data_IF_443087317237
#
_entry.id   IF_443087317237
#
_cell.length_a   1.000
_cell.length_b   1.000
_cell.length_c   1.000
_cell.angle_alpha   90.00
_cell.angle_beta   90.00
_cell.angle_gamma   90.00
#
_symmetry.space_group_name_H-M   'P 1'
#
loop_
_entity.id
_entity.type
_entity.pdbx_description
1 polymer ?
#
# COMPACT_ATOMS: atom_id res chain seq x y z
N UNK A 1 -1.81 -5.57 17.61
CA UNK A 1 -1.09 -6.14 16.34
C UNK A 1 -1.58 -4.68 15.49
N UNK A 2 -0.80 -4.33 14.59
CA UNK A 2 -1.26 -3.00 14.14
C UNK A 2 -2.09 -3.67 12.50
N UNK A 3 -3.06 -3.08 12.03
CA UNK A 3 -3.33 -3.68 10.91
C UNK A 3 -4.04 -3.13 9.96
N UNK A 4 -3.52 -3.12 8.44
CA UNK A 4 -4.07 -2.27 7.05
C UNK A 4 -4.16 -2.71 6.31
N UNK A 5 -5.60 -2.02 6.03
CA UNK A 5 -6.23 -2.51 4.59
C UNK A 5 -5.52 -1.87 3.59
N UNK A 6 -5.02 -2.80 2.74
CA UNK A 6 -4.88 -2.25 1.36
C UNK A 6 -5.76 -2.79 0.25
N UNK A 7 -5.85 -1.85 -0.74
CA UNK A 7 -6.67 -2.13 -2.30
C UNK A 7 -6.49 -3.39 -2.90
N UNK A 8 -7.75 -3.84 -3.20
CA UNK A 8 -7.51 -5.04 -3.91
C UNK A 8 -6.77 -5.28 -5.28
N UNK A 9 -6.18 -5.96 -5.31
CA UNK A 9 -5.44 -6.16 -6.79
C UNK A 9 -5.61 -7.74 -7.08
N UNK A 10 -5.30 -7.72 -8.68
CA UNK A 10 -5.39 -9.27 -9.06
C UNK A 10 -4.04 -9.07 -10.16
N UNK A 11 -3.21 -8.15 -9.58
CA UNK A 11 -1.31 -8.25 -10.16
C UNK A 11 -0.49 -8.25 -9.16
N UNK A 12 -1.00 -9.00 -8.01
CA UNK A 12 -0.12 -9.25 -6.87
C UNK A 12 0.71 -8.10 -5.96
N UNK A 13 -0.11 -6.88 -6.42
CA UNK A 13 0.60 -5.34 -5.92
C UNK A 13 1.92 -5.21 -6.00
N UNK A 14 2.02 -5.63 -7.42
CA UNK A 14 3.36 -5.39 -8.16
C UNK A 14 2.93 -4.06 -9.66
N UNK A 15 1.74 -4.72 -9.77
CA UNK A 15 1.74 -3.79 -11.18
C UNK A 15 0.02 -3.01 -10.91
N UNK A 16 -0.60 -2.16 -11.38
CA UNK A 16 -2.04 -1.42 -11.17
C UNK A 16 -2.56 -2.27 -12.19
N UNK A 17 -4.14 -2.96 -11.00
CA UNK A 17 -4.42 -3.79 -11.46
C UNK A 17 -5.69 -3.42 -12.35
N UNK A 18 -5.89 -1.82 -13.03
CA UNK A 18 -6.70 -1.22 -13.98
C UNK A 18 -7.80 -0.90 -13.19
N UNK A 19 -8.67 -0.56 -14.42
CA UNK A 19 -10.69 -0.76 -14.01
C UNK A 19 -11.26 -2.18 -13.27
N UNK A 20 -10.91 -3.33 -13.80
CA UNK A 20 -11.68 -4.05 -13.47
C UNK A 20 -11.08 -5.15 -12.58
N UNK A 21 -9.77 -5.08 -12.25
CA UNK A 21 -8.92 -6.04 -11.04
C UNK A 21 -8.99 -5.36 -10.07
N UNK A 22 -10.18 -4.44 -9.42
CA UNK A 22 -10.66 -3.50 -8.11
C UNK A 22 -12.41 -3.84 -7.92
N UNK A 23 -11.98 -3.44 -6.48
CA UNK A 23 -13.85 -3.48 -6.30
C UNK A 23 -14.38 -1.94 -6.83
N UNK A 24 -15.58 -2.58 -7.13
CA UNK A 24 -16.35 -1.15 -7.82
C UNK A 24 -16.85 -0.10 -6.89
N UNK A 25 -17.13 1.24 -7.10
CA UNK A 25 -17.76 2.27 -6.45
C UNK A 25 -16.91 2.55 -5.13
N UNK A 26 -15.99 2.66 -5.04
CA UNK A 26 -14.92 3.20 -3.87
C UNK A 26 -14.35 4.44 -4.27
N UNK A 27 -13.61 5.15 -3.48
CA UNK A 27 -12.70 6.25 -3.95
C UNK A 27 -11.14 5.63 -4.80
N UNK A 28 -10.80 4.78 -5.00
CA UNK A 28 -10.43 3.47 -5.25
C UNK A 28 -10.52 3.25 -7.10
N UNK A 29 -11.55 3.23 -7.46
CA UNK A 29 -12.39 3.09 -8.58
C UNK A 29 -12.44 4.49 -9.19
N UNK A 30 -12.69 5.90 -9.03
CA UNK A 30 -12.69 6.90 -9.51
C UNK A 30 -11.52 7.30 -10.33
N UNK A 31 -10.14 7.39 -9.42
CA UNK A 31 -8.83 7.45 -9.99
C UNK A 31 -8.23 6.06 -11.12
N UNK A 32 -8.94 5.36 -11.02
CA UNK A 32 -8.34 3.79 -11.93
C UNK A 32 -7.17 3.37 -11.23
N UNK A 33 -6.96 3.66 -9.76
CA UNK A 33 -5.46 2.94 -9.45
C UNK A 33 -5.77 3.80 -8.07
N UNK A 34 -4.39 2.73 -7.12
CA UNK A 34 -4.12 3.19 -6.04
C UNK A 34 -2.83 2.95 -5.97
N UNK A 35 -1.75 4.03 -4.84
CA UNK A 35 -0.35 3.69 -5.12
C UNK A 35 -0.23 2.10 -3.87
N UNK A 36 -0.77 1.96 -3.20
CA UNK A 36 -0.79 0.92 -2.51
C UNK A 36 -0.35 -0.62 -3.64
N UNK A 37 -0.88 -0.09 -4.38
CA UNK A 37 -0.76 -1.61 -5.38
C UNK A 37 1.16 -1.78 -6.42
N UNK A 38 1.73 -1.16 -5.91
CA UNK A 38 3.20 -1.40 -6.38
C UNK A 38 3.92 -1.55 -4.75
N UNK A 39 3.37 -1.95 -3.77
CA UNK A 39 3.91 -2.25 -2.45
C UNK A 39 4.76 -3.42 -2.76
N UNK A 40 4.79 -4.19 -3.66
CA UNK A 40 6.14 -5.30 -3.65
C UNK A 40 6.49 -5.17 -5.27
N UNK A 41 6.33 -4.36 -6.35
CA UNK A 41 6.72 -4.12 -6.95
C UNK A 41 8.61 -4.20 -6.65
N UNK A 42 9.42 -4.96 -7.16
CA UNK A 42 10.96 -5.39 -6.72
C UNK A 42 11.87 -4.22 -7.49
N UNK A 43 11.56 -3.48 -8.29
CA UNK A 43 12.16 -2.58 -9.11
C UNK A 43 12.28 -1.00 -8.23
N UNK A 44 11.61 -1.06 -6.73
CA UNK A 44 11.73 -0.24 -5.79
C UNK A 44 12.21 -0.97 -4.49
N UNK A 45 13.20 -1.87 -4.89
CA UNK A 45 14.47 -2.78 -4.19
C UNK A 45 15.28 -1.94 -3.98
N UNK A 46 16.30 -1.82 -2.99
CA UNK A 46 17.64 -1.35 -2.87
C UNK A 46 18.69 -1.86 -1.75
N UNK A 47 19.92 -2.26 -2.01
CA UNK A 47 20.50 -2.95 -1.22
C UNK A 47 21.04 -1.39 0.13
N UNK A 48 20.62 -1.87 1.47
CA UNK A 48 21.47 -0.91 2.47
C UNK A 48 21.92 -1.78 3.69
N UNK A 49 23.37 -1.58 3.67
CA UNK A 49 24.06 -2.32 5.26
C UNK A 49 23.99 -4.10 4.92
N UNK A 50 24.04 -4.28 3.70
CA UNK A 50 23.69 -5.99 3.20
C UNK A 50 22.26 -6.63 3.11
N UNK A 51 21.53 -5.72 3.35
CA UNK A 51 19.89 -6.12 3.25
C UNK A 51 19.15 -5.33 2.25
N UNK A 52 18.43 -6.72 1.74
CA UNK A 52 17.45 -5.50 0.53
C UNK A 52 16.25 -5.12 1.37
N UNK A 53 16.08 -3.57 1.02
CA UNK A 53 14.96 -3.05 1.41
C UNK A 53 13.70 -3.23 -0.04
N UNK A 54 12.54 -3.20 0.41
CA UNK A 54 11.44 -2.99 -0.62
C UNK A 54 11.35 -1.55 0.28
N UNK A 55 10.56 -0.71 -0.79
CA UNK A 55 10.32 0.40 -0.22
C UNK A 55 8.70 0.34 -0.90
N UNK A 56 7.90 1.34 -0.97
CA UNK A 56 6.39 1.19 -1.18
C UNK A 56 5.43 2.41 -0.19
N UNK A 57 4.16 2.22 -0.97
CA UNK A 57 3.42 3.10 -0.71
C UNK A 57 2.30 2.49 0.34
N UNK A 58 1.59 3.11 1.85
CA UNK A 58 0.13 2.27 2.58
C UNK A 58 -0.52 3.51 2.44
N UNK A 59 -1.56 3.28 2.49
CA UNK A 59 -2.55 4.04 2.86
C UNK A 59 -2.96 4.75 4.22
N UNK A 60 -2.45 3.73 4.80
CA UNK A 60 -2.31 4.44 6.35
C UNK A 60 -1.37 5.62 7.09
N UNK A 61 -0.47 5.42 6.49
CA UNK A 61 0.65 6.32 6.45
C UNK A 61 0.84 7.34 5.64
N UNK A 62 -0.09 7.94 4.81
CA UNK A 62 -0.35 9.40 4.18
C UNK A 62 -0.05 10.21 4.57
N UNK A 63 -0.54 10.47 6.20
CA UNK A 63 -0.32 11.58 7.00
C UNK A 63 0.80 11.57 7.56
N UNK A 64 1.57 12.37 7.07
CA UNK A 64 3.04 12.65 7.59
C UNK A 64 3.32 13.13 9.31
N UNK A 65 1.60 13.67 9.52
CA UNK A 65 1.85 14.23 11.33
C UNK A 65 1.76 12.92 11.89
N UNK A 66 1.43 12.05 12.15
CA UNK A 66 1.26 11.13 12.65
C UNK A 66 1.85 9.99 13.20
N UNK A 67 2.96 9.55 12.24
CA UNK A 67 3.27 8.43 11.76
C UNK A 67 4.86 8.21 11.71
N UNK A 68 5.94 9.23 11.83
CA UNK A 68 6.61 9.84 10.47
C UNK A 68 7.81 9.05 11.42
N UNK A 69 8.88 8.18 10.96
CA UNK A 69 10.28 7.88 11.79
C UNK A 69 9.81 6.91 12.56
N UNK A 70 9.07 5.93 12.30
CA UNK A 70 8.98 5.39 13.63
C UNK A 70 8.89 3.37 12.68
N UNK A 71 9.52 2.84 13.46
CA UNK A 71 9.26 1.32 13.30
C UNK A 71 7.86 0.13 13.97
N UNK A 72 7.13 0.15 13.15
CA UNK A 72 6.11 -0.85 13.61
C UNK A 72 6.12 -1.85 13.58
N UNK A 73 6.01 -2.67 14.83
CA UNK A 73 6.24 -4.58 14.60
C UNK A 73 4.80 -5.26 14.43
N UNK A 74 5.61 -6.43 14.19
CA UNK A 74 3.94 -7.53 13.54
C UNK A 74 2.61 -6.95 12.80
N UNK A 75 3.08 -5.78 11.56
CA UNK A 75 2.16 -5.68 11.08
C UNK A 75 1.33 -6.84 9.94
N UNK A 76 -0.09 -6.70 10.31
CA UNK A 76 -0.55 -7.30 9.11
C UNK A 76 -1.36 -6.67 8.50
N UNK A 77 -0.97 -6.88 7.03
CA UNK A 77 -1.99 -6.70 5.62
C UNK A 77 -2.70 -7.53 5.41
N UNK A 78 -4.45 -6.72 5.20
CA UNK A 78 -5.46 -7.36 4.37
C UNK A 78 -6.10 -6.75 3.44
N UNK A 79 -6.53 -6.99 2.62
CA UNK A 79 -7.36 -6.66 1.10
C UNK A 79 -9.14 -7.16 1.44
N UNK A 80 -10.10 -6.34 0.61
CA UNK A 80 -11.15 -6.70 0.74
C UNK A 80 -11.60 -7.90 -0.32
N UNK A 81 -11.88 -8.84 -0.72
CA UNK A 81 -12.24 -9.82 -2.24
C UNK A 81 -13.62 -8.63 -2.45
N UNK A 82 -13.56 -8.46 -3.81
CA UNK A 82 -14.58 -7.93 -4.61
C UNK A 82 -14.57 -9.21 -5.80
N UNK A 83 -15.59 -8.77 -6.22
CA UNK A 83 -15.61 -9.46 -7.76
C UNK A 83 -16.10 -8.51 -8.53
N UNK A 84 -14.69 -8.49 -9.72
CA UNK A 84 -14.42 -7.45 -10.78
C UNK A 84 -16.00 -7.19 -10.88
N UNK A 85 -16.65 -5.89 -11.18
CA UNK A 85 -17.64 -5.94 -12.30
C UNK A 85 -18.44 -6.34 -11.89
N UNK A 86 -19.21 -6.76 -10.13
CA UNK A 86 -20.25 -6.90 -9.42
C UNK A 86 -20.11 -5.67 -8.85
N UNK A 87 -21.55 -5.22 -8.35
CA UNK A 87 -21.94 -4.22 -7.64
C UNK A 87 -22.04 -4.87 -5.98
N UNK A 88 -21.58 -6.05 -5.84
CA UNK A 88 -21.86 -6.69 -4.51
C UNK A 88 -20.24 -7.09 -3.89
N UNK A 89 -19.92 -6.20 -3.02
CA UNK A 89 -18.93 -6.17 -2.02
C UNK A 89 -18.90 -7.69 -1.37
N UNK A 90 -18.32 -8.88 -1.90
CA UNK A 90 -18.22 -9.94 -0.53
C UNK A 90 -17.70 -9.26 0.54
N UNK A 91 -18.41 -9.34 2.23
CA UNK A 91 -17.92 -8.71 2.71
C UNK A 91 -16.82 -9.97 3.75
N UNK A 92 -15.60 -10.09 2.88
CA UNK A 92 -14.74 -11.40 2.62
C UNK A 92 -13.25 -10.22 3.05
N UNK A 93 -12.52 -10.85 3.77
CA UNK A 93 -11.05 -9.94 4.30
C UNK A 93 -10.69 -11.23 3.81
N UNK A 94 -9.06 -10.48 2.82
CA UNK A 94 -7.97 -11.78 2.53
C UNK A 94 -6.89 -11.35 3.32
N UNK A 95 -6.19 -11.96 3.97
CA UNK A 95 -4.85 -11.99 4.74
C UNK A 95 -3.58 -12.00 3.04
N UNK A 96 -2.82 -10.71 3.13
CA UNK A 96 -1.82 -10.05 2.19
C UNK A 96 -0.67 -10.73 2.35
N UNK A 97 -0.91 -10.12 3.52
CA UNK A 97 0.92 -10.29 4.16
C UNK A 97 1.36 -10.23 5.46
N UNK A 98 2.34 -10.91 6.21
CA UNK A 98 2.54 -10.63 7.88
C UNK A 98 3.73 -9.81 7.45
N UNK A 99 4.35 -8.51 8.29
CA UNK A 99 5.61 -8.09 8.68
C UNK A 99 6.12 -8.11 10.32
N UNK A 100 6.91 -8.34 10.42
CA UNK A 100 7.76 -8.32 11.52
C UNK A 100 7.95 -7.16 12.02
N UNK A 101 8.80 -6.32 10.91
CA UNK A 101 9.19 -4.86 11.23
C UNK A 101 8.65 -4.12 9.54
N UNK A 102 8.38 -3.07 10.41
CA UNK A 102 7.97 -1.53 8.95
C UNK A 102 8.24 -0.50 9.28
N UNK A 103 9.07 -0.03 8.55
CA UNK A 103 9.72 1.60 8.86
C UNK A 103 8.97 2.63 8.05
N UNK A 104 8.04 3.37 8.93
CA UNK A 104 7.53 4.62 7.71
C UNK A 104 8.66 5.71 8.05
N UNK A 105 8.58 6.52 6.92
CA UNK A 105 9.62 7.45 6.23
C UNK A 105 9.45 8.65 7.04
N UNK A 106 10.35 9.33 7.42
CA UNK A 106 10.45 11.06 7.83
C UNK A 106 9.78 11.38 6.24
N UNK A 107 9.34 13.05 6.63
CA UNK A 107 9.42 13.63 5.32
C UNK A 107 10.60 13.62 4.75
N UNK A 108 11.55 13.96 5.32
CA UNK A 108 13.11 14.02 4.71
C UNK A 108 13.19 12.95 3.72
N UNK A 109 12.93 11.14 4.21
CA UNK A 109 13.34 10.21 3.74
C UNK A 109 11.81 10.00 2.54
N UNK A 110 11.21 10.51 2.65
CA UNK A 110 10.19 10.59 1.68
C UNK A 110 10.72 10.87 0.39
N UNK A 111 11.05 12.63 0.47
CA UNK A 111 11.65 13.18 -0.40
C UNK A 111 12.67 12.49 -0.92
N UNK A 112 13.71 11.92 -0.39
CA UNK A 112 15.41 11.28 -0.94
C UNK A 112 14.93 9.99 -1.67
N UNK A 113 13.37 9.31 -0.89
CA UNK A 113 13.43 8.25 -2.26
C UNK A 113 12.05 8.30 -3.17
N UNK A 114 11.29 9.74 -3.13
CA UNK A 114 11.14 9.59 -4.47
C UNK A 114 12.10 10.33 -5.70
N UNK A 115 13.36 11.00 -5.08
CA UNK A 115 14.56 11.24 -5.95
C UNK A 115 14.79 10.05 -6.75
N UNK A 116 15.45 9.00 -5.01
CA UNK A 116 16.13 7.98 -6.02
C UNK A 116 15.23 6.69 -6.90
N UNK A 117 14.00 6.35 -6.42
CA UNK A 117 13.25 5.94 -7.31
C UNK A 117 12.16 6.86 -8.26
N UNK A 118 12.68 7.78 -8.78
CA UNK A 118 12.60 8.54 -10.23
C UNK A 118 11.96 8.22 -11.36
N UNK A 119 13.23 7.25 -11.78
CA UNK A 119 12.78 6.46 -12.75
C UNK A 119 11.67 5.29 -12.74
N UNK A 120 11.33 4.72 -11.52
CA UNK A 120 10.36 3.56 -11.14
C UNK A 120 8.83 4.35 -11.25
N UNK A 121 9.25 5.32 -10.52
CA UNK A 121 7.69 6.42 -10.77
C UNK A 121 7.30 6.93 -11.94
N UNK A 122 8.50 6.90 -12.80
CA UNK A 122 8.11 7.22 -14.24
C UNK A 122 7.94 5.89 -14.93
N UNK A 123 7.95 5.03 -14.89
CA UNK A 123 7.78 3.75 -15.24
C UNK A 123 6.14 3.35 -14.75
N UNK A 124 5.68 4.02 -13.48
CA UNK A 124 4.58 4.17 -13.06
C UNK A 124 3.72 4.79 -13.90
N UNK A 125 4.42 5.80 -14.32
CA UNK A 125 3.37 6.79 -14.71
C UNK A 125 3.04 6.66 -15.93
N UNK A 126 3.89 5.75 -16.79
CA UNK A 126 3.64 5.27 -17.92
C UNK A 126 2.55 3.90 -18.40
N UNK A 127 2.69 2.98 -17.29
CA UNK A 127 1.38 2.17 -16.94
C UNK A 127 0.28 3.24 -16.94
N UNK A 128 0.06 3.71 -15.81
CA UNK A 128 -0.84 4.53 -16.00
C UNK A 128 -1.50 5.44 -17.07
N UNK A 129 -0.43 5.76 -18.11
CA UNK A 129 -1.15 6.50 -19.40
C UNK A 129 -1.34 5.67 -19.97
N UNK A 130 -0.82 4.25 -20.13
CA UNK A 130 -1.86 2.57 -21.24
C UNK A 130 -2.93 2.82 -20.13
N UNK A 131 -3.15 2.91 -18.89
CA UNK A 131 -4.88 2.44 -18.79
C UNK A 131 -5.79 4.04 -18.96
N UNK A 132 -4.85 4.88 -19.44
CA UNK A 132 -5.76 5.89 -19.59
C UNK A 132 -6.41 6.71 -18.54
N UNK A 133 -5.73 6.81 -17.54
CA UNK A 133 -5.72 7.45 -15.84
C UNK A 133 -5.44 9.16 -16.58
N UNK A 134 -6.22 10.22 -15.64
CA UNK A 134 -5.20 11.46 -15.75
C UNK A 134 -4.14 11.27 -14.85
N UNK A 135 -3.38 11.10 -15.27
CA UNK A 135 -2.19 11.02 -14.41
C UNK A 135 -1.54 12.35 -13.99
N UNK A 136 -1.78 13.98 -14.87
CA UNK A 136 -1.23 15.04 -13.93
C UNK A 136 -2.25 15.09 -12.73
N UNK A 137 -3.41 15.18 -12.86
CA UNK A 137 -4.65 15.07 -11.50
C UNK A 137 -4.33 14.05 -10.67
N UNK A 138 -4.33 13.10 -11.14
CA UNK A 138 -4.47 11.64 -9.85
C UNK A 138 -3.06 10.74 -9.51
N UNK A 139 -1.83 11.23 -10.38
CA UNK A 139 -0.36 10.59 -9.89
C UNK A 139 0.26 12.30 -9.80
N UNK A 140 0.71 12.68 -10.56
CA UNK A 140 1.44 13.81 -10.55
C UNK A 140 1.37 14.77 -9.34
N UNK A 141 0.27 15.41 -9.49
CA UNK A 141 -0.43 16.52 -8.33
C UNK A 141 -1.75 15.90 -7.79
N UNK A 142 -1.00 14.88 -7.03
CA UNK A 142 -2.02 14.09 -6.31
C UNK A 142 -2.75 15.45 -5.04
N UNK A 143 -4.03 15.20 -5.22
CA UNK A 143 -4.95 16.40 -4.62
C UNK A 143 -4.46 17.19 -3.18
N UNK A 144 -4.31 15.46 -2.24
CA UNK A 144 -3.59 15.75 -0.90
C UNK A 144 -2.23 16.37 -0.85
N UNK A 145 -1.35 16.20 -1.50
CA UNK A 145 -0.39 16.15 -1.33
C UNK A 145 0.35 15.12 -0.82
N UNK A 146 -0.09 14.05 -1.40
CA UNK A 146 0.41 12.70 -0.43
C UNK A 146 1.55 12.51 -1.04
N UNK A 147 2.78 11.66 0.05
CA UNK A 147 4.17 10.94 -0.89
C UNK A 147 3.55 9.81 -1.73
N UNK A 148 4.69 9.62 -2.52
CA UNK A 148 4.25 8.80 -3.47
C UNK A 148 4.77 7.29 -2.94
N UNK A 149 5.26 7.51 -2.12
CA UNK A 149 6.53 6.53 -1.11
C UNK A 149 6.70 6.55 0.25
N UNK A 150 5.97 6.18 1.34
CA UNK A 150 5.96 6.08 2.26
C UNK A 150 6.49 5.29 3.96
N UNK A 151 6.89 3.90 2.95
CA UNK A 151 7.22 3.10 4.21
C UNK A 151 8.51 2.06 3.32
N UNK A 152 9.15 1.53 4.07
CA UNK A 152 10.08 0.61 3.68
C UNK A 152 10.06 -0.69 4.94
N UNK A 153 10.76 -1.71 3.85
CA UNK A 153 10.92 -3.51 5.19
C UNK A 153 11.58 -3.83 4.78
N UNK A 154 12.76 -4.60 5.21
CA UNK A 154 13.34 -5.70 4.84
C UNK A 154 13.13 -7.00 4.33
N UNK A 155 12.76 -7.29 3.03
CA UNK A 155 12.22 -8.30 2.73
C UNK A 155 12.07 -9.57 3.24
N UNK A 156 13.00 -10.11 3.69
CA UNK A 156 12.94 -10.97 4.54
C UNK A 156 12.15 -10.78 5.75
N UNK A 157 12.04 -9.95 6.67
CA UNK A 157 10.61 -9.70 7.37
C UNK A 157 9.11 -9.27 6.82
N UNK A 158 8.93 -9.99 4.94
CA UNK A 158 7.69 -10.11 5.00
C UNK A 158 7.45 -11.42 4.83
N UNK A 159 6.23 -12.43 5.29
CA UNK A 159 5.77 -13.60 4.76
C UNK A 159 4.30 -12.90 4.25
N UNK A 160 4.44 -13.36 3.09
CA UNK A 160 3.41 -13.20 1.86
C UNK A 160 2.59 -14.06 2.36
N UNK A 161 0.98 -13.92 2.52
CA UNK A 161 0.50 -14.84 2.55
C UNK A 161 -1.02 -14.65 1.43
N UNK A 162 -0.91 -14.13 0.49
CA UNK A 162 -1.84 -13.65 -0.74
C UNK A 162 -1.84 -15.16 -1.59
N UNK A 163 -2.76 -15.71 -1.83
CA UNK A 163 -2.94 -17.06 -3.09
C UNK A 163 -5.04 -16.62 -3.10
N UNK A 164 -4.29 -16.42 -4.73
CA UNK A 164 -5.52 -16.46 -5.68
C UNK A 164 -6.55 -17.17 -5.48
N UNK A 165 -5.59 -18.18 -5.61
CA UNK A 165 -6.58 -19.77 -5.40
C UNK A 165 -6.99 -20.52 -4.25
N UNK A 166 -6.51 -20.14 -3.34
CA UNK A 166 -6.61 -20.51 -1.64
C UNK A 166 -6.35 -19.44 -0.87
N UNK A 167 -7.71 -18.28 -0.77
CA UNK A 167 -7.43 -17.02 0.56
C UNK A 167 -7.33 -17.44 1.79
N UNK A 168 -6.67 -16.98 2.30
CA UNK A 168 -6.64 -16.88 3.85
C UNK A 168 -7.78 -15.79 4.25
N UNK A 169 -9.00 -16.48 4.55
CA UNK A 169 -9.87 -15.34 5.00
C UNK A 169 -9.30 -14.98 6.69
N UNK A 170 -9.72 -13.53 6.86
CA UNK A 170 -9.69 -13.33 8.03
C UNK A 170 -10.99 -12.56 8.31
N UNK A 171 -11.22 -12.11 9.85
CA UNK A 171 -12.19 -11.65 10.15
C UNK A 171 -11.45 -10.44 11.37
N UNK A 172 -11.31 -9.10 10.38
CA UNK A 172 -10.78 -8.22 11.38
C UNK A 172 -12.10 -7.32 11.90
N UNK A 173 -13.20 -7.93 12.41
CA UNK A 173 -13.74 -7.22 12.96
C UNK A 173 -13.88 -7.14 14.46
N UNK A 174 -12.71 -7.57 15.18
CA UNK A 174 -12.16 -7.63 16.24
C UNK A 174 -11.09 -6.78 16.38
N UNK A 175 -10.08 -6.25 15.24
CA UNK A 175 -9.31 -5.16 14.93
C UNK A 175 -9.30 -4.39 14.29
N UNK A 176 -10.48 -4.23 13.84
CA UNK A 176 -10.52 -2.95 13.01
C UNK A 176 -9.94 -1.56 13.18
N UNK A 177 -8.91 -1.46 13.68
CA UNK A 177 -8.11 0.20 13.83
C UNK A 177 -8.22 0.76 12.36
N UNK A 178 -9.12 1.14 11.90
CA UNK A 178 -8.40 2.53 11.36
C UNK A 178 -7.58 3.49 12.90
N UNK A 179 -6.61 4.36 11.90
CA UNK A 179 -5.90 4.76 13.01
C UNK A 179 -6.07 5.60 13.55
N UNK A 180 -7.42 6.23 13.47
CA UNK A 180 -7.84 7.69 14.35
C UNK A 180 -7.65 6.96 15.95
N UNK A 181 -7.21 6.28 16.54
CA UNK A 181 -7.08 5.71 17.80
C UNK A 181 -5.66 5.37 18.30
N UNK A 182 -4.66 5.41 17.50
CA UNK A 182 -3.58 5.46 18.19
C UNK A 182 -3.11 6.62 18.64
N UNK A 183 -4.01 8.09 18.75
CA UNK A 183 -3.47 8.84 19.31
C UNK A 183 -3.60 9.40 20.67
N UNK A 184 -4.48 8.34 21.52
CA UNK A 184 -4.19 8.51 23.08
C UNK A 184 -3.84 7.25 23.75
N UNK A 185 -2.72 6.74 23.38
CA UNK A 185 -2.58 5.44 23.96
C UNK A 185 -0.67 4.75 23.99
N UNK A 186 -0.17 5.95 23.98
CA UNK A 186 1.92 5.98 24.27
C UNK A 186 2.07 7.03 24.83
N UNK A 187 1.09 6.95 26.07
CA UNK A 187 1.68 8.55 26.61
C UNK A 187 1.80 8.07 28.41
N UNK A 188 1.78 7.03 28.62
CA UNK A 188 2.26 6.52 30.13
C UNK A 188 3.42 5.32 30.25
#
# INVERSE_FOLDING_TARGET
MPFARITYNTNDWKHPSGLFGKCPRLWETEKGFGFEEWFRNKSFQKEENGETLQYGYLQCFKSAKNHKGSTYRNVDLFTRQCHCGANNILNRFIAVAHYNSIYVLTDKERFIAEEEFGNELQDIRNELIGLVVDVVNNFDNHPDGLPKINFKYKVKDEKYLYDSLSPIFCNPQNRMWRYSDYYYRELY
#
